data_IF_615873508159
#
_entry.id   IF_615873508159
#
_cell.length_a   1.000
_cell.length_b   1.000
_cell.length_c   1.000
_cell.angle_alpha   90.00
_cell.angle_beta   90.00
_cell.angle_gamma   90.00
#
_symmetry.space_group_name_H-M   'P 1'
#
loop_
_entity.id
_entity.type
_entity.pdbx_description
1 polymer ?
#
# COMPACT_ATOMS: atom_id res chain seq x y z
N UNK A 1 8.57 -8.50 -13.23
CA UNK A 1 9.23 -7.78 -11.85
C UNK A 1 9.38 -8.26 -10.59
N UNK A 2 10.11 -8.85 -10.23
CA UNK A 2 10.43 -9.87 -8.90
C UNK A 2 9.99 -9.24 -8.00
N UNK A 3 8.76 -9.59 -7.09
CA UNK A 3 7.83 -9.14 -6.28
C UNK A 3 8.58 -9.18 -4.59
N UNK A 4 10.30 -9.65 -5.10
CA UNK A 4 10.68 -10.01 -3.63
C UNK A 4 12.14 -8.76 -3.12
N UNK A 5 11.73 -8.01 -3.89
CA UNK A 5 13.34 -6.91 -3.68
C UNK A 5 13.02 -5.64 -2.72
N UNK A 6 11.59 -5.54 -2.17
CA UNK A 6 11.82 -4.26 -1.64
C UNK A 6 12.19 -4.49 0.45
N UNK A 7 12.74 -3.88 0.58
CA UNK A 7 13.12 -3.87 1.76
C UNK A 7 12.16 -3.98 2.86
N UNK A 8 12.30 -4.41 4.04
CA UNK A 8 11.56 -4.40 5.12
C UNK A 8 10.57 -2.94 5.37
N UNK A 9 9.18 -3.13 4.92
CA UNK A 9 8.20 -2.16 5.23
C UNK A 9 7.77 -1.76 6.91
N UNK A 10 8.13 -0.36 7.57
CA UNK A 10 7.71 -0.71 8.94
C UNK A 10 6.47 -0.18 8.88
N UNK A 11 5.74 -1.15 9.99
CA UNK A 11 4.38 -0.54 10.53
C UNK A 11 3.88 0.42 10.07
N UNK A 12 4.09 1.39 10.96
CA UNK A 12 3.90 2.84 11.60
C UNK A 12 3.80 3.81 10.16
N UNK A 13 4.58 3.33 9.24
CA UNK A 13 4.83 3.77 8.22
C UNK A 13 3.20 4.07 7.12
N UNK A 14 3.18 2.42 7.04
CA UNK A 14 2.08 2.22 6.64
C UNK A 14 0.98 2.38 7.04
N UNK A 15 0.80 2.92 8.54
CA UNK A 15 -0.37 3.47 9.15
C UNK A 15 -0.33 5.02 8.95
N UNK A 16 0.49 5.49 9.02
CA UNK A 16 1.00 7.10 8.22
C UNK A 16 0.37 6.96 7.25
N UNK A 17 1.01 6.11 6.07
CA UNK A 17 0.37 6.21 4.75
C UNK A 17 -1.00 6.39 4.58
N UNK A 18 -1.48 5.43 4.90
CA UNK A 18 -3.13 4.56 4.92
C UNK A 18 -4.05 5.90 5.51
N UNK A 19 -3.60 6.49 6.44
CA UNK A 19 -4.53 7.83 6.88
C UNK A 19 -4.08 8.97 6.07
N UNK A 20 -3.46 9.24 5.47
CA UNK A 20 -2.98 10.40 5.01
C UNK A 20 -3.51 10.57 3.01
N UNK A 21 -3.31 9.46 2.93
CA UNK A 21 -4.02 8.94 1.28
C UNK A 21 -5.52 7.94 1.40
N UNK A 22 -6.26 8.57 1.90
CA UNK A 22 -7.26 7.36 2.10
C UNK A 22 -8.50 7.21 0.79
N UNK A 23 -8.68 6.08 0.40
CA UNK A 23 -9.13 5.62 -0.29
C UNK A 23 -10.90 6.14 0.06
N UNK A 24 -10.93 6.96 -1.32
CA UNK A 24 -12.22 7.90 -1.36
C UNK A 24 -12.62 8.47 -2.51
N UNK A 25 -13.89 8.56 -3.03
CA UNK A 25 -14.26 8.85 -4.25
C UNK A 25 -14.22 9.63 -4.80
N UNK A 26 -13.96 9.97 -5.83
CA UNK A 26 -13.78 11.47 -5.74
C UNK A 26 -15.40 12.09 -6.74
N UNK A 27 -15.76 13.69 -5.93
CA UNK A 27 -16.97 14.90 -6.10
C UNK A 27 -16.83 14.63 -7.11
N UNK A 28 -17.83 14.78 -7.80
CA UNK A 28 -18.63 15.47 -9.59
C UNK A 28 -17.92 16.81 -9.74
N UNK A 29 -17.36 17.53 -8.99
CA UNK A 29 -16.69 18.79 -8.87
C UNK A 29 -15.16 18.48 -9.02
N UNK A 30 -14.87 17.37 -9.20
CA UNK A 30 -13.27 17.00 -8.87
C UNK A 30 -12.66 17.03 -10.64
N UNK A 31 -12.05 17.56 -11.14
CA UNK A 31 -11.31 17.69 -12.65
C UNK A 31 -10.48 15.86 -12.58
N UNK A 32 -10.86 15.26 -14.28
CA UNK A 32 -9.98 14.73 -14.31
C UNK A 32 -8.18 14.20 -14.46
N UNK A 33 -8.26 15.15 -14.00
CA UNK A 33 -6.45 15.25 -13.62
C UNK A 33 -6.31 15.64 -12.44
N UNK A 34 -7.20 15.80 -11.62
CA UNK A 34 -7.24 15.96 -9.77
C UNK A 34 -7.49 14.14 -9.66
N UNK A 35 -7.98 13.23 -10.32
CA UNK A 35 -8.75 12.52 -10.20
C UNK A 35 -7.70 11.72 -9.91
N UNK A 36 -6.92 11.55 -11.71
CA UNK A 36 -5.94 10.31 -11.66
C UNK A 36 -4.48 10.81 -10.95
N UNK A 37 -4.29 11.71 -10.18
CA UNK A 37 -3.30 12.47 -9.47
C UNK A 37 -3.81 11.49 -8.20
N UNK A 38 -4.76 11.71 -7.60
CA UNK A 38 -5.05 11.13 -6.45
C UNK A 38 -5.25 9.49 -6.39
N UNK A 39 -5.76 8.75 -7.73
CA UNK A 39 -5.95 7.64 -8.01
C UNK A 39 -4.80 6.85 -7.63
N UNK A 40 -3.57 7.78 -8.47
CA UNK A 40 -2.00 7.19 -9.03
C UNK A 40 -1.63 7.39 -7.09
N UNK A 41 -1.53 8.27 -6.16
CA UNK A 41 -1.42 8.35 -5.01
C UNK A 41 -1.74 7.14 -4.32
N UNK A 42 -2.85 6.66 -4.50
CA UNK A 42 -3.83 5.69 -3.81
C UNK A 42 -3.05 4.16 -4.32
N UNK A 43 -2.97 4.32 -6.01
CA UNK A 43 -2.15 3.14 -6.17
C UNK A 43 -1.03 2.34 -5.65
N UNK A 44 0.16 3.75 -5.40
CA UNK A 44 1.30 3.14 -5.04
C UNK A 44 0.94 3.09 -3.49
N UNK A 45 0.20 3.46 -2.49
CA UNK A 45 -0.30 3.26 -0.78
C UNK A 45 -0.66 1.62 -1.30
N UNK A 46 -1.39 1.37 -2.09
CA UNK A 46 -1.80 0.18 -1.97
C UNK A 46 -0.66 -1.06 -2.40
N UNK A 47 -0.10 -0.94 -3.47
CA UNK A 47 0.89 -1.46 -3.70
C UNK A 47 1.86 -1.62 -2.52
N UNK A 48 2.01 -0.68 -1.66
CA UNK A 48 3.08 -1.11 -0.74
C UNK A 48 2.22 -1.67 0.80
N UNK A 49 1.32 -1.83 0.77
CA UNK A 49 0.33 -2.32 1.78
C UNK A 49 0.60 -3.75 1.50
N UNK A 50 0.34 -4.48 0.39
CA UNK A 50 0.52 -5.76 -0.43
C UNK A 50 1.52 -6.14 -0.13
N UNK A 51 2.33 -5.62 -0.05
CA UNK A 51 4.10 -5.35 0.00
C UNK A 51 4.07 -6.14 1.50
N UNK A 52 3.78 -4.91 2.09
CA UNK A 52 4.07 -5.28 3.79
C UNK A 52 3.14 -6.28 4.21
N UNK A 53 1.94 -6.89 3.92
CA UNK A 53 1.27 -8.04 3.90
C UNK A 53 1.97 -9.57 3.59
N UNK A 54 2.54 -9.23 2.15
CA UNK A 54 3.23 -10.57 1.96
C UNK A 54 4.44 -10.65 2.90
N UNK A 55 5.37 -9.85 2.94
CA UNK A 55 6.28 -9.83 3.36
C UNK A 55 6.10 -10.69 4.93
N UNK A 56 4.86 -9.78 5.83
CA UNK A 56 4.67 -10.27 7.16
C UNK A 56 4.05 -11.88 6.94
N UNK A 57 3.19 -12.66 5.81
CA UNK A 57 2.19 -13.80 5.78
C UNK A 57 3.55 -14.76 5.23
N UNK A 58 4.62 -14.38 4.71
CA UNK A 58 6.12 -15.14 4.82
C UNK A 58 6.80 -15.48 6.13
N UNK A 59 6.96 -14.25 7.05
CA UNK A 59 7.56 -14.55 8.47
C UNK A 59 6.76 -15.90 9.34
N UNK A 60 4.92 -15.37 9.07
CA UNK A 60 4.51 -15.95 9.72
C UNK A 60 4.57 -17.55 9.69
N UNK A 61 4.29 -18.08 7.88
CA UNK A 61 4.60 -19.55 7.77
C UNK A 61 6.25 -19.93 8.29
N UNK A 62 7.26 -19.59 7.97
CA UNK A 62 8.70 -19.62 8.59
C UNK A 62 8.42 -19.78 10.19
N UNK A 63 7.97 -19.20 11.22
CA UNK A 63 7.75 -19.85 12.04
C UNK A 63 7.07 -20.58 12.70
N UNK A 64 5.78 -20.94 11.79
CA UNK A 64 4.97 -22.11 11.89
C UNK A 64 5.75 -24.05 11.83
N UNK A 65 6.76 -23.89 11.08
CA UNK A 65 7.45 -24.69 10.28
C UNK A 65 8.75 -25.36 11.33
N UNK A 66 8.65 -24.77 12.24
CA UNK A 66 9.66 -25.01 13.06
C UNK A 66 9.15 -25.32 14.71
#
# INVERSE_FOLDING_TARGET
>A
MDRSDLPPIPKDLMEALDKRFPEKSPSLKTSIDEIRFESGKRAVVRFLLDQYNLQNEKVIKTQVLK
#
